data_IF_069056731474
#
_entry.id   IF_069056731474
#
_cell.length_a   1.000
_cell.length_b   1.000
_cell.length_c   1.000
_cell.angle_alpha   90.00
_cell.angle_beta   90.00
_cell.angle_gamma   90.00
#
_symmetry.space_group_name_H-M   'P 1'
#
loop_
_entity.id
_entity.type
_entity.pdbx_description
1 polymer ?
#
# COMPACT_ATOMS: atom_id res chain seq x y z
N UNK A 1 -5.04 3.06 -15.23
CA UNK A 1 -5.30 1.49 -15.28
C UNK A 1 -6.68 1.03 -14.31
N UNK A 2 -6.95 0.16 -14.83
CA UNK A 2 -8.94 -0.01 -14.43
C UNK A 2 -8.11 -0.94 -13.06
N UNK A 3 -7.08 -1.64 -12.67
CA UNK A 3 -7.08 -2.14 -11.30
C UNK A 3 -5.97 -1.39 -10.63
N UNK A 4 -5.50 -1.46 -9.14
CA UNK A 4 -4.63 -0.73 -8.62
C UNK A 4 -4.18 -2.14 -7.28
N UNK A 5 -2.56 -2.33 -7.18
CA UNK A 5 -2.54 -3.09 -5.93
C UNK A 5 -2.09 -1.84 -5.05
N UNK A 6 -2.82 -2.07 -3.73
CA UNK A 6 -2.04 -0.89 -2.70
C UNK A 6 -0.94 -2.42 -1.82
N UNK A 7 -0.30 -1.43 -1.52
CA UNK A 7 0.68 -2.43 -1.00
C UNK A 7 0.82 -1.44 0.52
N UNK A 8 0.38 -1.74 2.01
CA UNK A 8 -0.01 -0.83 2.85
C UNK A 8 1.15 -1.39 3.95
N UNK A 9 2.46 -0.51 4.49
CA UNK A 9 2.75 -0.78 5.60
C UNK A 9 2.57 0.07 6.39
N UNK A 10 1.62 -0.36 7.65
CA UNK A 10 1.73 0.46 8.88
C UNK A 10 2.29 0.20 10.07
N UNK A 11 2.95 1.32 10.97
CA UNK A 11 3.88 1.09 12.19
C UNK A 11 2.60 1.84 13.19
N UNK A 12 3.30 1.65 14.71
CA UNK A 12 2.60 2.64 15.65
C UNK A 12 3.36 3.95 15.63
N UNK A 13 3.19 5.00 16.02
CA UNK A 13 3.67 6.66 15.87
C UNK A 13 5.07 6.15 17.45
N UNK A 14 5.14 5.37 18.33
CA UNK A 14 5.86 4.77 18.62
C UNK A 14 7.12 3.73 18.49
N UNK A 15 6.84 3.14 17.16
CA UNK A 15 7.52 2.13 16.59
C UNK A 15 9.22 2.53 16.66
N UNK A 16 9.89 1.47 17.06
CA UNK A 16 11.40 2.05 16.99
C UNK A 16 11.86 1.44 15.68
N UNK A 17 11.16 0.42 15.24
CA UNK A 17 11.40 -0.58 14.23
C UNK A 17 10.83 -0.33 13.03
N UNK A 18 9.15 0.37 13.28
CA UNK A 18 8.10 0.10 12.59
C UNK A 18 8.77 1.39 11.01
N UNK A 19 9.56 2.15 11.03
CA UNK A 19 9.86 2.91 9.89
C UNK A 19 11.37 2.18 9.24
N UNK A 20 11.78 1.31 9.67
CA UNK A 20 12.86 0.26 9.52
C UNK A 20 12.29 -0.50 8.53
N UNK A 21 11.22 -1.31 9.35
CA UNK A 21 10.54 -2.17 8.35
C UNK A 21 9.92 -1.76 7.57
N UNK A 22 9.22 -0.46 7.27
CA UNK A 22 8.81 -0.23 5.54
C UNK A 22 9.80 0.06 4.53
N UNK A 23 10.59 0.17 5.13
CA UNK A 23 11.93 0.62 4.39
C UNK A 23 12.57 -0.24 3.94
N UNK A 24 12.64 -1.55 4.87
CA UNK A 24 12.90 -3.29 4.02
C UNK A 24 11.72 -3.71 2.87
N UNK A 25 10.47 -3.07 3.60
CA UNK A 25 9.46 -3.63 2.09
C UNK A 25 9.91 -2.94 1.33
N UNK A 26 10.18 -1.47 1.13
CA UNK A 26 10.56 -1.05 -0.22
C UNK A 26 11.59 -1.26 -1.18
N UNK A 27 12.31 -1.72 -0.84
CA UNK A 27 13.62 -2.24 -0.77
C UNK A 27 13.27 -4.04 -1.41
N UNK A 28 13.13 -4.61 -0.79
CA UNK A 28 12.05 -6.08 -0.90
C UNK A 28 11.31 -5.77 -2.12
N UNK A 29 10.81 -4.65 -2.18
CA UNK A 29 9.09 -4.50 -3.58
C UNK A 29 9.88 -4.44 -4.53
N UNK A 30 11.42 -4.07 -4.96
CA UNK A 30 11.96 -3.34 -5.57
C UNK A 30 12.51 -4.49 -6.70
N UNK A 31 13.28 -5.73 -5.66
CA UNK A 31 13.82 -6.86 -5.66
C UNK A 31 12.99 -8.11 -6.28
N UNK A 32 12.06 -7.75 -5.36
CA UNK A 32 11.13 -9.39 -5.22
C UNK A 32 9.59 -9.49 -5.86
N UNK A 33 8.92 -7.86 -6.18
CA UNK A 33 7.54 -8.13 -6.54
C UNK A 33 7.29 -8.71 -7.63
N UNK A 34 7.45 -8.71 -8.51
CA UNK A 34 7.63 -9.22 -9.70
C UNK A 34 7.77 -10.92 -9.64
N UNK A 35 8.76 -11.20 -9.10
CA UNK A 35 8.49 -12.43 -9.00
C UNK A 35 7.08 -13.38 -8.01
N UNK A 36 6.42 -12.60 -7.06
CA UNK A 36 5.46 -12.85 -6.46
C UNK A 36 4.58 -12.48 -6.97
N UNK A 37 4.38 -12.01 -7.91
CA UNK A 37 3.47 -11.53 -8.74
C UNK A 37 3.02 -12.74 -9.63
N UNK A 38 4.01 -12.69 -10.60
CA UNK A 38 3.82 -13.83 -11.46
C UNK A 38 3.39 -15.92 -10.86
N UNK A 39 3.71 -15.34 -9.28
CA UNK A 39 3.06 -16.78 -8.88
C UNK A 39 1.32 -16.49 -8.75
N UNK A 40 0.67 -15.26 -8.54
CA UNK A 40 -0.63 -15.15 -8.59
C UNK A 40 -1.55 -15.68 -9.47
N UNK A 41 -1.26 -15.78 -10.71
CA UNK A 41 -1.67 -16.96 -11.82
C UNK A 41 -2.62 -15.99 -12.57
N UNK A 42 -3.16 -14.77 -11.79
CA UNK A 42 -4.28 -13.96 -12.17
C UNK A 42 -4.44 -12.79 -12.51
N UNK A 43 -3.05 -12.63 -12.59
CA UNK A 43 -2.31 -11.13 -12.90
C UNK A 43 -1.36 -11.36 -13.90
N UNK A 44 -1.88 -10.78 -15.11
CA UNK A 44 -1.23 -11.03 -16.57
C UNK A 44 0.04 -10.09 -16.54
N UNK A 45 -0.02 -8.81 -15.98
CA UNK A 45 0.60 -7.84 -15.77
C UNK A 45 0.93 -6.92 -14.28
N UNK A 46 1.94 -6.62 -14.20
CA UNK A 46 2.14 -5.45 -12.78
C UNK A 46 3.08 -4.16 -12.98
N UNK A 47 2.88 -3.40 -12.93
CA UNK A 47 4.26 -2.32 -12.57
C UNK A 47 5.21 -2.55 -11.99
N UNK A 48 6.24 -2.59 -12.29
CA UNK A 48 7.33 -3.22 -11.33
C UNK A 48 7.91 -2.42 -10.31
N UNK A 49 7.52 -1.20 -10.35
CA UNK A 49 7.94 0.51 -9.48
C UNK A 49 6.86 0.44 -9.15
N UNK A 50 6.28 0.26 -8.31
CA UNK A 50 5.01 0.65 -7.26
C UNK A 50 5.53 2.42 -7.01
N UNK A 51 4.27 2.86 -7.31
CA UNK A 51 4.38 4.67 -7.09
C UNK A 51 4.64 4.56 -5.51
N UNK A 52 5.27 4.97 -4.56
CA UNK A 52 5.16 6.19 -3.09
C UNK A 52 4.10 7.00 -3.59
N UNK A 53 3.06 6.70 -2.28
CA UNK A 53 1.81 7.57 -2.34
C UNK A 53 1.33 7.82 -1.57
N UNK A 54 1.94 7.73 -0.32
CA UNK A 54 2.29 8.10 1.13
C UNK A 54 3.24 7.65 1.83
N UNK A 55 3.99 8.97 2.50
CA UNK A 55 5.66 8.13 3.43
C UNK A 55 5.42 8.37 4.72
N UNK A 56 5.59 7.54 5.27
CA UNK A 56 5.03 7.72 7.23
C UNK A 56 4.24 9.05 7.59
N UNK A 57 3.02 8.97 6.83
CA UNK A 57 2.38 9.51 7.08
C UNK A 57 0.71 8.89 7.60
N UNK A 58 -0.54 10.05 8.40
CA UNK A 58 -1.56 9.15 8.80
C UNK A 58 -1.97 8.30 8.42
N UNK A 59 -2.18 6.79 8.70
CA UNK A 59 -2.93 6.07 8.13
C UNK A 59 -4.42 6.65 7.57
N UNK A 60 -4.79 6.85 6.01
CA UNK A 60 -6.21 6.61 6.02
C UNK A 60 -6.99 5.72 7.00
N UNK A 61 -8.12 6.18 6.96
CA UNK A 61 -9.33 5.89 8.06
C UNK A 61 -9.87 4.23 6.97
N UNK A 62 -9.78 4.58 5.97
CA UNK A 62 -10.56 3.35 4.69
C UNK A 62 -9.46 2.15 4.80
N UNK A 63 -8.17 2.61 5.56
CA UNK A 63 -7.26 1.19 5.37
C UNK A 63 -6.18 1.10 6.55
N UNK A 64 -7.13 1.74 7.65
CA UNK A 64 -6.46 0.98 9.34
C UNK A 64 -7.10 -0.11 9.12
N UNK A 65 -6.43 -1.50 9.37
CA UNK A 65 -6.72 -2.45 9.60
C UNK A 65 -7.49 -2.41 11.19
N UNK A 66 -7.91 -3.76 11.61
CA UNK A 66 -8.86 -3.94 12.67
C UNK A 66 -7.95 -4.23 13.81
N UNK A 67 -6.31 -3.97 13.86
CA UNK A 67 -5.57 -3.76 14.93
C UNK A 67 -5.37 -2.72 15.56
N UNK A 68 -6.23 -2.73 16.99
CA UNK A 68 -6.57 -1.61 17.46
C UNK A 68 -5.42 -1.24 18.31
N UNK A 69 -3.72 -1.70 18.64
CA UNK A 69 -2.39 -1.14 18.69
C UNK A 69 -2.57 -0.27 17.75
N UNK A 70 -2.92 -0.53 16.63
CA UNK A 70 -2.53 0.64 15.65
C UNK A 70 -3.21 1.59 14.41
N UNK A 71 -4.13 2.09 15.93
CA UNK A 71 -5.25 3.18 15.84
C UNK A 71 -4.73 4.61 15.37
N UNK A 72 -3.77 5.05 16.10
CA UNK A 72 -2.44 5.65 15.94
C UNK A 72 -1.56 5.23 15.53
N UNK A 73 -1.67 5.02 13.45
CA UNK A 73 -0.49 4.55 12.98
C UNK A 73 0.00 5.30 11.67
N UNK A 74 1.19 5.80 11.38
CA UNK A 74 1.58 6.37 9.96
C UNK A 74 1.64 4.98 9.29
N UNK A 75 1.47 5.47 8.29
CA UNK A 75 1.58 4.27 6.76
C UNK A 75 2.49 4.74 5.66
N UNK A 76 3.16 4.27 5.08
CA UNK A 76 3.91 4.15 4.09
C UNK A 76 3.00 3.17 3.22
N UNK A 77 2.74 4.01 2.39
CA UNK A 77 1.74 3.35 1.08
C UNK A 77 2.29 3.62 -0.26
N UNK A 78 2.01 2.30 -0.82
CA UNK A 78 2.64 1.96 -2.76
C UNK A 78 1.66 1.85 -3.14
N UNK A 79 1.47 2.13 -4.32
CA UNK A 79 0.66 1.83 -6.06
C UNK A 79 1.29 1.61 -6.80
N UNK A 80 0.97 -0.08 -6.66
CA UNK A 80 1.68 -0.71 -8.37
C UNK A 80 0.30 -1.13 -9.26
N UNK A 81 0.42 -0.21 -10.37
CA UNK A 81 -0.81 -0.58 -11.56
C UNK A 81 -0.79 -1.90 -11.94
N UNK A 82 -1.95 -3.09 -11.84
CA UNK A 82 -2.17 -4.28 -12.70
C UNK A 82 -2.93 -4.69 -13.33
N UNK A 83 -3.21 -5.47 -14.47
CA UNK A 83 -3.96 -6.32 -15.13
C UNK A 83 -3.70 -7.54 -15.17
N UNK A 84 -5.26 -7.78 -14.85
CA UNK A 84 -5.76 -8.97 -14.77
C UNK A 84 -6.98 -9.73 -15.30
N UNK A 85 -6.14 -10.98 -15.08
CA UNK A 85 -7.12 -11.73 -16.82
C UNK A 85 -8.08 -12.11 -17.15
N UNK A 86 -8.37 -12.03 -15.55
CA UNK A 86 -10.29 -11.91 -15.14
C UNK A 86 -10.50 -11.04 -14.20
N UNK A 87 -11.30 -9.53 -14.65
CA UNK A 87 -12.01 -9.04 -13.70
C UNK A 87 -13.41 -9.49 -12.53
N UNK A 88 -12.51 -10.29 -11.99
CA UNK A 88 -12.99 -10.74 -10.51
C UNK A 88 -13.07 -9.64 -9.43
N UNK A 89 -14.94 -9.56 -8.89
CA UNK A 89 -14.98 -8.60 -7.50
C UNK A 89 -13.71 -8.67 -6.57
N UNK A 90 -13.68 -7.70 -6.19
CA UNK A 90 -13.55 -6.78 -5.05
C UNK A 90 -12.35 -7.68 -4.22
N UNK A 91 -11.26 -7.67 -4.25
CA UNK A 91 -10.56 -8.80 -3.10
C UNK A 91 -10.11 -7.94 -1.98
N UNK A 92 -10.69 -8.63 -1.00
CA UNK A 92 -10.69 -8.28 0.23
C UNK A 92 -9.19 -8.01 0.70
N UNK A 93 -8.76 -6.92 2.02
CA UNK A 93 -7.77 -6.65 2.20
C UNK A 93 -7.35 -7.93 2.67
N UNK A 94 -5.97 -8.49 2.23
CA UNK A 94 -5.09 -9.22 3.08
C UNK A 94 -4.28 -8.92 3.60
N UNK A 95 -4.23 -8.95 5.23
CA UNK A 95 -3.61 -8.39 6.54
C UNK A 95 -2.50 -9.22 6.70
N UNK A 96 -1.20 -9.56 6.62
CA UNK A 96 -0.36 -10.00 7.06
C UNK A 96 0.58 -9.42 8.50
N UNK A 97 -0.31 -9.71 9.75
CA UNK A 97 0.43 -9.16 10.79
C UNK A 97 2.17 -9.94 11.04
N UNK A 98 2.97 -9.10 11.22
CA UNK A 98 4.20 -9.34 11.47
C UNK A 98 5.02 -9.51 12.75
N UNK A 99 4.37 -8.02 13.62
CA UNK A 99 4.25 -7.91 14.85
C UNK A 99 3.32 -6.76 15.44
N UNK A 100 3.76 -6.65 16.60
CA UNK A 100 2.45 -6.26 17.71
C UNK A 100 2.69 -4.63 16.92
N UNK A 101 3.35 -4.15 16.29
CA UNK A 101 4.10 -2.73 16.20
C UNK A 101 3.82 -2.48 14.62
N UNK A 102 3.96 -3.51 13.82
CA UNK A 102 4.02 -2.94 12.18
C UNK A 102 3.40 -4.05 11.55
N UNK A 103 2.72 -3.95 10.72
CA UNK A 103 1.68 -4.85 9.70
C UNK A 103 1.73 -4.52 8.21
N UNK A 104 1.47 -5.36 7.44
CA UNK A 104 2.16 -5.24 5.65
C UNK A 104 0.77 -5.90 5.02
N UNK A 105 0.01 -4.81 4.74
CA UNK A 105 -1.39 -5.11 4.13
C UNK A 105 -1.06 -4.90 2.50
N UNK A 106 -2.49 -5.81 1.70
CA UNK A 106 -2.49 -5.58 0.73
C UNK A 106 -4.06 -5.95 0.45
N UNK A 107 -4.14 -4.09 -0.98
CA UNK A 107 -5.65 -4.64 -1.16
C UNK A 107 -5.50 -3.84 -2.52
N UNK A 108 -6.61 -4.82 -3.27
CA UNK A 108 -6.89 -4.20 -4.82
C UNK A 108 -8.15 -3.40 -4.24
N UNK A 109 -7.97 -2.37 -5.54
CA UNK A 109 -8.61 -1.15 -5.61
C UNK A 109 -8.92 -1.47 -7.30
N UNK A 110 -10.06 -0.62 -7.25
CA UNK A 110 -10.50 -0.06 -8.97
C UNK A 110 -9.64 1.64 -9.33
N UNK A 111 -8.94 1.27 -10.47
CA UNK A 111 -8.53 3.08 -10.30
C UNK A 111 -9.03 4.25 -10.17
N UNK A 112 -10.20 4.40 -10.18
CA UNK A 112 -11.22 5.34 -10.10
C UNK A 112 -11.36 5.76 -8.50
N UNK A 113 -11.46 4.46 -7.68
CA UNK A 113 -11.49 4.47 -5.78
C UNK A 113 -10.38 4.64 -5.11
N UNK A 114 -9.06 5.18 -6.29
CA UNK A 114 -7.85 5.57 -5.31
C UNK A 114 -7.96 6.93 -4.51
N UNK A 115 -8.31 7.81 -5.32
CA UNK A 115 -8.34 9.60 -4.71
C UNK A 115 -9.20 9.37 -3.64
N UNK A 116 -10.64 8.06 -4.09
CA UNK A 116 -11.48 7.86 -2.69
C UNK A 116 -11.09 7.65 -1.60
N UNK A 117 -10.26 6.95 -1.30
CA UNK A 117 -9.52 6.16 -0.16
C UNK A 117 -7.74 6.86 0.21
N UNK A 118 -7.05 7.44 -0.77
CA UNK A 118 -6.13 8.14 -0.41
C UNK A 118 -6.13 9.23 -1.49
N UNK A 119 -7.10 10.32 -0.30
CA UNK A 119 -6.56 11.70 -2.05
C UNK A 119 -5.39 12.30 -1.42
N UNK A 120 -4.48 12.88 -3.00
CA UNK A 120 -3.60 12.95 -3.17
C UNK A 120 -2.59 14.24 -1.80
N UNK A 121 -1.99 14.12 -0.83
CA UNK A 121 -1.87 14.55 0.27
C UNK A 121 -1.38 16.08 -0.78
N UNK A 122 -1.96 17.31 -0.77
CA UNK A 122 -1.67 18.34 -1.59
C UNK A 122 -0.14 19.06 -1.69
N UNK A 123 0.60 18.12 -2.88
CA UNK A 123 1.76 19.23 -2.79
C UNK A 123 1.75 19.48 -4.22
N UNK A 124 0.47 20.36 -4.07
CA UNK A 124 0.42 21.73 -5.01
C UNK A 124 0.14 22.84 -3.74
N UNK A 125 1.54 23.06 -3.34
CA UNK A 125 1.31 24.80 -2.47
C UNK A 125 2.93 24.88 -2.77
N UNK A 126 3.35 25.58 -4.21
CA UNK A 126 4.73 25.75 -4.35
C UNK A 126 4.76 26.43 -5.96
N UNK A 127 4.00 26.69 -6.63
CA UNK A 127 3.43 27.44 -7.61
C UNK A 127 2.93 28.69 -7.71
N UNK A 128 3.83 29.84 -8.11
CA UNK A 128 3.64 31.11 -8.19
C UNK A 128 2.73 31.93 -6.92
N UNK A 129 4.18 32.36 -6.76
CA UNK A 129 3.71 34.23 -6.72
C UNK A 129 4.93 34.84 -6.43
#
# INVERSE_FOLDING_TARGET
YENLLLIICSHSNDSLRGPQFCEYVESSLKEKLQNEIEKLGDVEYMHINPLKWLDSENCPEKLKGKNEKLEASLCTIWVAANYQKNSKEDFEMETKEVSNDFVLGFKYLKGNELENIIPKSGKDKGGDK
#
